data_IF_050114908391
#
_entry.id   IF_050114908391
#
_cell.length_a   1.000
_cell.length_b   1.000
_cell.length_c   1.000
_cell.angle_alpha   90.00
_cell.angle_beta   90.00
_cell.angle_gamma   90.00
#
_symmetry.space_group_name_H-M   'P 1'
#
loop_
_entity.id
_entity.type
_entity.pdbx_description
1 polymer ?
#
# COMPACT_ATOMS: atom_id res chain seq x y z
N UNK A 1 8.19 16.66 -3.41
CA UNK A 1 7.90 16.12 -2.66
C UNK A 1 6.48 16.50 -2.87
N UNK A 2 5.32 15.40 -2.94
CA UNK A 2 3.83 15.66 -3.41
C UNK A 2 3.31 15.56 -1.63
N UNK A 3 2.22 16.53 -1.77
CA UNK A 3 1.38 16.48 -0.39
C UNK A 3 0.06 16.23 -0.83
N UNK A 4 -0.71 15.93 -0.27
CA UNK A 4 -2.29 14.72 0.07
C UNK A 4 -2.63 15.35 0.93
N UNK A 5 -4.18 16.16 1.06
CA UNK A 5 -5.09 16.66 -0.75
C UNK A 5 -3.89 17.62 -1.30
N UNK A 6 -4.14 17.58 -2.70
CA UNK A 6 -3.30 18.90 -3.67
C UNK A 6 -4.36 20.00 -3.57
N UNK A 7 -3.32 21.07 -2.82
CA UNK A 7 -4.33 22.06 -2.72
C UNK A 7 -4.36 22.92 -4.27
N UNK A 8 -4.53 24.13 -4.05
CA UNK A 8 -4.71 25.18 -5.70
C UNK A 8 -3.40 25.82 -5.85
N UNK A 9 -2.18 24.96 -4.62
CA UNK A 9 -0.74 25.48 -4.68
C UNK A 9 -0.27 25.03 -6.37
N UNK A 10 0.55 25.84 -6.72
CA UNK A 10 0.69 25.54 -8.34
C UNK A 10 2.26 24.70 -7.86
N UNK A 11 2.48 25.01 -7.05
CA UNK A 11 3.73 23.97 -6.46
C UNK A 11 3.33 22.29 -6.22
N UNK A 12 2.35 22.41 -5.55
CA UNK A 12 1.61 21.22 -5.18
C UNK A 12 1.11 20.71 -6.44
N UNK A 13 0.71 21.22 -7.01
CA UNK A 13 -0.28 20.90 -8.36
C UNK A 13 1.28 20.24 -8.99
N UNK A 14 2.11 20.94 -8.94
CA UNK A 14 3.42 20.69 -10.46
C UNK A 14 4.26 19.32 -9.60
N UNK A 15 4.16 19.41 -8.26
CA UNK A 15 4.79 18.12 -7.83
C UNK A 15 4.18 17.01 -7.70
N UNK A 16 2.78 16.97 -7.86
CA UNK A 16 1.77 15.86 -8.09
C UNK A 16 1.65 15.20 -9.38
N UNK A 17 1.92 16.39 -10.07
CA UNK A 17 2.12 15.73 -11.33
C UNK A 17 3.23 15.04 -12.09
N UNK A 18 4.79 15.55 -11.09
CA UNK A 18 6.21 14.59 -11.16
C UNK A 18 5.59 13.66 -10.56
N UNK A 19 4.63 13.42 -9.44
CA UNK A 19 4.72 11.98 -8.60
C UNK A 19 4.05 11.05 -10.30
N UNK A 20 3.21 11.48 -10.76
CA UNK A 20 2.17 10.76 -11.60
C UNK A 20 3.28 10.02 -12.96
N UNK A 21 4.09 10.68 -13.04
CA UNK A 21 5.04 10.54 -14.14
C UNK A 21 5.79 10.03 -14.39
N UNK A 22 6.78 9.96 -12.76
CA UNK A 22 7.71 9.44 -12.42
C UNK A 22 6.80 7.28 -11.92
N UNK A 23 6.07 7.57 -11.32
CA UNK A 23 5.11 6.14 -11.65
C UNK A 23 5.51 5.55 -12.85
N UNK A 24 5.75 4.25 -13.02
CA UNK A 24 5.73 2.94 -14.03
C UNK A 24 5.10 2.78 -14.30
N UNK A 25 4.70 2.87 -15.76
CA UNK A 25 3.15 2.01 -16.42
C UNK A 25 3.21 0.93 -16.05
N UNK A 26 2.12 0.49 -15.58
CA UNK A 26 1.75 -0.97 -14.95
C UNK A 26 1.94 -1.91 -16.00
N UNK A 27 2.98 -2.72 -16.43
CA UNK A 27 2.91 -3.79 -17.21
C UNK A 27 2.08 -5.18 -16.61
N UNK A 28 1.03 -5.76 -17.54
CA UNK A 28 0.80 -6.95 -17.34
C UNK A 28 1.47 -8.37 -17.33
N UNK A 29 1.95 -9.42 -16.48
CA UNK A 29 2.52 -9.71 -16.69
C UNK A 29 1.35 -11.09 -17.23
N UNK A 30 1.66 -11.45 -18.48
CA UNK A 30 1.89 -12.72 -18.91
C UNK A 30 2.46 -13.57 -19.66
N UNK A 31 3.20 -13.93 -18.59
CA UNK A 31 4.61 -14.93 -19.30
C UNK A 31 5.63 -14.28 -19.06
N UNK A 32 6.77 -14.38 -19.66
CA UNK A 32 8.10 -13.92 -19.82
C UNK A 32 8.05 -12.93 -20.57
N UNK A 33 6.38 -12.22 -21.03
CA UNK A 33 6.48 -11.39 -21.90
C UNK A 33 5.73 -9.76 -21.10
N UNK A 34 6.69 -9.15 -21.23
CA UNK A 34 5.40 -7.54 -20.81
C UNK A 34 4.93 -6.71 -22.09
N UNK A 35 3.25 -7.17 -21.94
CA UNK A 35 2.68 -6.87 -23.08
C UNK A 35 2.34 -5.55 -22.54
N UNK A 36 3.17 -4.12 -23.66
CA UNK A 36 2.56 -2.94 -23.21
C UNK A 36 1.13 -2.69 -23.96
N UNK A 37 -0.07 -2.55 -23.01
CA UNK A 37 -1.31 -2.08 -23.33
C UNK A 37 -1.30 -0.87 -23.20
N UNK A 38 -2.01 -0.33 -24.33
CA UNK A 38 -2.41 1.40 -24.26
C UNK A 38 -3.55 1.65 -23.51
N UNK A 39 -4.27 0.79 -22.59
CA UNK A 39 -5.22 0.86 -21.56
C UNK A 39 -4.42 0.94 -19.97
N UNK A 40 -3.55 0.22 -19.94
CA UNK A 40 -2.57 0.28 -18.86
C UNK A 40 -1.93 1.67 -18.85
N UNK A 41 -2.20 2.56 -20.19
CA UNK A 41 -0.85 3.76 -19.62
C UNK A 41 -1.20 4.81 -18.86
N UNK A 42 -2.17 4.99 -18.44
CA UNK A 42 -3.11 5.78 -17.03
C UNK A 42 -3.06 4.98 -15.63
N UNK A 43 -2.45 3.49 -15.65
CA UNK A 43 -2.37 3.07 -14.45
C UNK A 43 -1.12 2.94 -14.04
N UNK A 44 -0.26 4.09 -13.49
CA UNK A 44 1.08 4.19 -12.95
C UNK A 44 0.73 3.27 -11.51
N UNK A 45 2.51 2.48 -11.19
CA UNK A 45 2.97 1.73 -10.39
C UNK A 45 3.91 2.73 -9.76
N UNK A 46 4.17 2.44 -8.24
CA UNK A 46 5.51 2.70 -7.84
C UNK A 46 5.41 1.55 -6.76
N UNK A 47 6.78 1.03 -6.85
CA UNK A 47 7.24 -0.02 -6.14
C UNK A 47 7.95 1.19 -4.54
N UNK A 48 8.31 0.52 -3.50
CA UNK A 48 8.55 0.97 -1.83
C UNK A 48 9.77 1.45 -1.87
N UNK A 49 10.42 0.72 -3.26
CA UNK A 49 12.02 1.42 -2.74
C UNK A 49 12.46 3.00 -3.36
N UNK A 50 11.35 3.51 -4.33
CA UNK A 50 10.96 4.76 -5.03
C UNK A 50 10.28 5.87 -4.64
N UNK A 51 9.49 5.44 -3.39
CA UNK A 51 8.81 6.21 -2.44
C UNK A 51 8.97 5.69 -1.12
N UNK A 52 8.31 7.23 -0.52
CA UNK A 52 8.01 7.38 1.05
C UNK A 52 6.75 8.12 1.60
N UNK A 53 6.21 7.29 2.35
CA UNK A 53 5.12 7.92 2.78
C UNK A 53 5.35 8.03 4.41
N UNK A 54 4.81 9.75 4.90
CA UNK A 54 4.05 9.63 6.44
C UNK A 54 2.98 8.98 6.83
N UNK A 55 2.13 8.52 6.16
CA UNK A 55 1.44 7.54 6.47
C UNK A 55 1.20 5.92 6.95
N UNK A 56 0.91 6.05 7.69
CA UNK A 56 1.42 4.66 8.69
C UNK A 56 -0.48 4.11 9.32
N UNK A 57 -0.88 2.98 8.50
CA UNK A 57 -2.54 2.75 9.11
C UNK A 57 -2.61 2.45 10.27
N UNK A 58 -1.35 2.00 11.56
CA UNK A 58 -1.58 1.43 12.46
C UNK A 58 -2.05 2.98 13.43
N UNK A 59 -1.07 4.26 13.15
CA UNK A 59 -1.15 5.14 13.84
C UNK A 59 -2.70 5.81 14.07
N UNK A 60 -3.68 5.11 12.74
CA UNK A 60 -5.05 5.29 12.92
C UNK A 60 -5.59 4.44 13.41
N UNK A 61 -5.65 3.50 13.87
CA UNK A 61 -6.07 1.89 14.21
C UNK A 61 -6.94 1.37 13.00
N UNK A 62 -6.49 1.62 11.48
CA UNK A 62 -7.16 0.88 10.47
C UNK A 62 -6.47 -0.43 11.04
N UNK A 63 -5.13 -0.73 11.03
CA UNK A 63 -4.80 -2.52 11.69
C UNK A 63 -5.45 -2.92 12.66
N UNK A 64 -5.79 -1.73 13.92
CA UNK A 64 -6.63 -2.67 15.07
C UNK A 64 -7.91 -2.94 14.54
N UNK A 65 -8.54 -2.31 13.53
CA UNK A 65 -9.84 -2.66 13.56
C UNK A 65 -10.37 -3.59 12.55
N UNK A 66 -8.79 -4.37 11.36
CA UNK A 66 -8.75 -5.24 10.67
C UNK A 66 -8.65 -6.52 11.44
N UNK A 67 -7.71 -6.63 12.90
CA UNK A 67 -7.40 -7.22 13.77
C UNK A 67 -9.00 -7.51 14.34
N UNK A 68 -9.75 -6.50 14.76
CA UNK A 68 -10.74 -7.05 15.81
C UNK A 68 -11.97 -7.74 14.96
N UNK A 69 -11.94 -7.23 13.36
CA UNK A 69 -12.88 -7.46 12.44
C UNK A 69 -12.47 -9.01 11.95
N UNK A 70 -11.23 -9.35 11.56
CA UNK A 70 -11.00 -10.34 11.36
C UNK A 70 -10.24 -11.40 12.52
N UNK A 71 -9.72 -11.25 13.37
CA UNK A 71 -9.32 -12.48 14.19
C UNK A 71 -9.77 -12.78 15.12
N UNK A 72 -10.88 -11.79 15.70
CA UNK A 72 -11.89 -12.35 16.83
C UNK A 72 -12.84 -13.71 16.27
N UNK A 73 -12.91 -13.76 15.09
CA UNK A 73 -13.53 -15.20 14.87
C UNK A 73 -12.78 -16.16 14.46
N UNK A 74 -11.96 -16.28 14.75
CA UNK A 74 -11.09 -17.87 14.70
C UNK A 74 -10.80 -18.32 16.44
N UNK A 75 -11.86 -19.54 16.30
CA UNK A 75 -11.64 -20.29 17.40
C UNK A 75 -10.04 -20.37 18.18
N UNK A 76 -10.13 -19.79 19.61
CA UNK A 76 -8.71 -19.66 20.26
C UNK A 76 -8.50 -20.98 21.14
N UNK A 77 -8.93 -21.87 20.29
CA UNK A 77 -8.50 -23.45 20.62
C UNK A 77 -7.56 -23.78 19.58
N UNK A 78 -7.46 -23.41 18.36
CA UNK A 78 -7.05 -23.80 16.80
C UNK A 78 -5.53 -23.37 16.07
N UNK A 79 -5.32 -21.63 16.57
CA UNK A 79 -4.77 -21.01 16.29
C UNK A 79 -3.53 -20.15 16.71
N UNK A 80 -2.66 -19.96 16.45
CA UNK A 80 -1.38 -19.86 17.35
C UNK A 80 -1.20 -18.18 17.09
N UNK A 81 -2.02 -17.45 16.01
CA UNK A 81 -1.56 -16.60 15.14
C UNK A 81 -2.42 -15.63 16.43
N UNK A 82 -2.27 -14.69 16.74
CA UNK A 82 -2.43 -13.77 17.63
C UNK A 82 -2.66 -12.06 16.80
N UNK A 83 -1.75 -12.06 15.56
CA UNK A 83 -2.15 -10.41 14.92
C UNK A 83 -2.33 -10.10 13.68
N UNK A 84 -2.04 -8.95 13.05
CA UNK A 84 -2.10 -8.56 11.51
C UNK A 84 -1.27 -7.85 11.44
N UNK A 85 -0.19 -7.96 11.23
CA UNK A 85 1.29 -7.02 10.64
C UNK A 85 0.88 -6.70 8.61
N UNK A 86 0.36 -5.27 8.76
CA UNK A 86 0.42 -4.74 7.51
C UNK A 86 1.75 -4.30 6.76
N UNK A 87 2.35 -4.79 5.94
CA UNK A 87 3.23 -4.66 5.05
C UNK A 87 3.39 -3.49 4.17
N UNK A 88 3.66 -2.26 3.85
CA UNK A 88 3.48 -1.68 2.89
C UNK A 88 4.13 -2.00 1.61
N UNK A 89 3.51 -2.19 0.60
CA UNK A 89 4.14 -2.77 -0.82
C UNK A 89 3.87 -1.64 -1.71
N UNK A 90 2.70 -1.10 -2.76
CA UNK A 90 2.99 -0.01 -3.89
C UNK A 90 1.98 0.98 -3.53
N UNK A 91 2.61 1.92 -3.88
CA UNK A 91 1.93 3.36 -4.41
C UNK A 91 1.22 2.68 -5.76
N UNK A 92 0.02 3.27 -6.34
CA UNK A 92 -1.09 3.25 -7.68
C UNK A 92 -1.41 4.13 -7.69
N UNK A 93 -0.91 4.65 -8.91
CA UNK A 93 -2.41 6.35 -9.59
C UNK A 93 -3.02 5.99 -10.48
N UNK A 94 -3.92 5.83 -10.71
CA UNK A 94 -5.16 5.50 -11.90
C UNK A 94 -5.60 6.96 -12.47
N UNK A 95 -5.31 7.31 -13.24
CA UNK A 95 -5.54 8.89 -13.97
C UNK A 95 -6.89 8.85 -15.10
N UNK A 96 -7.91 9.29 -14.95
CA UNK A 96 -9.01 9.77 -16.17
C UNK A 96 -8.42 9.99 -17.21
N UNK A 97 -8.87 10.07 -18.20
CA UNK A 97 -10.50 8.88 -18.63
C UNK A 97 -9.29 7.75 -18.51
N UNK A 98 -9.93 6.81 -18.45
CA UNK A 98 -9.45 5.35 -18.99
C UNK A 98 -8.28 4.72 -17.52
N UNK A 99 -8.58 5.05 -16.74
CA UNK A 99 -7.28 4.47 -15.75
C UNK A 99 -8.24 3.12 -15.22
N UNK A 100 -8.09 2.07 -15.71
CA UNK A 100 -8.85 0.95 -15.33
C UNK A 100 -7.95 -0.18 -14.60
N UNK A 101 -8.49 -1.13 -13.69
CA UNK A 101 -7.52 -2.29 -13.25
C UNK A 101 -8.40 -3.71 -13.17
N UNK A 102 -7.94 -4.64 -14.52
CA UNK A 102 -8.74 -5.68 -14.55
C UNK A 102 -8.69 -6.64 -13.21
N UNK A 103 -9.81 -7.52 -13.51
CA UNK A 103 -9.89 -8.41 -12.24
C UNK A 103 -8.54 -9.46 -12.18
N UNK A 104 -8.42 -9.72 -11.19
CA UNK A 104 -7.30 -10.16 -10.38
C UNK A 104 -7.23 -10.84 -9.38
N UNK A 105 -6.52 -11.84 -8.84
CA UNK A 105 -6.93 -12.26 -7.61
C UNK A 105 -5.09 -12.29 -7.36
N UNK A 106 -5.11 -11.61 -6.34
CA UNK A 106 -3.65 -11.10 -5.87
C UNK A 106 -2.86 -12.77 -5.18
N UNK A 107 -1.66 -12.70 -6.32
CA UNK A 107 -0.61 -14.32 -6.22
C UNK A 107 -0.30 -14.14 -4.39
N UNK A 108 -0.41 -15.12 -3.76
CA UNK A 108 -0.24 -14.99 -2.22
C UNK A 108 1.85 -14.94 -2.60
N UNK A 109 2.10 -14.12 -1.43
CA UNK A 109 4.02 -14.05 -1.71
C UNK A 109 4.28 -15.13 -0.65
N UNK A 110 3.14 -15.33 0.61
CA UNK A 110 3.80 -16.61 1.59
C UNK A 110 2.62 -16.84 2.02
N UNK A 111 2.63 -18.07 2.95
CA UNK A 111 1.46 -18.93 3.63
C UNK A 111 0.82 -17.99 4.26
N UNK A 112 1.71 -16.83 4.93
CA UNK A 112 1.46 -16.10 6.29
C UNK A 112 0.57 -14.50 5.11
N UNK A 113 0.71 -14.78 4.12
CA UNK A 113 -0.15 -13.27 3.84
C UNK A 113 -1.78 -14.01 4.25
N UNK A 114 -2.43 -13.42 4.41
CA UNK A 114 -3.97 -13.52 4.42
C UNK A 114 -5.14 -12.55 3.43
N UNK A 115 -3.79 -11.71 3.25
CA UNK A 115 -4.93 -10.39 2.24
C UNK A 115 -4.38 -9.39 2.18
N UNK A 116 -5.16 -8.17 1.49
CA UNK A 116 -4.52 -6.87 1.25
C UNK A 116 -5.05 -5.68 1.50
N UNK A 117 -4.47 -4.99 2.61
CA UNK A 117 -5.22 -3.46 2.45
C UNK A 117 -5.19 -2.35 1.47
N UNK A 118 -6.26 -1.89 0.95
CA UNK A 118 -6.02 -1.01 -0.07
C UNK A 118 -6.69 0.45 0.87
N UNK A 119 -5.62 1.43 0.71
CA UNK A 119 -5.81 2.57 1.27
C UNK A 119 -6.20 3.74 0.01
N UNK A 120 -6.67 4.63 0.58
CA UNK A 120 -7.17 5.90 -0.62
C UNK A 120 -6.58 6.78 -0.03
N UNK A 121 -5.64 7.40 -1.14
CA UNK A 121 -5.04 9.29 -0.64
C UNK A 121 -6.26 10.10 -1.22
N UNK A 122 -6.56 11.01 -0.19
CA UNK A 122 -7.52 12.29 -0.73
C UNK A 122 -6.50 12.68 -2.24
N UNK A 123 -7.65 12.67 -3.12
CA UNK A 123 -7.15 13.47 -4.43
C UNK A 123 -8.62 13.21 -5.01
N UNK A 124 -9.29 14.37 -5.52
CA UNK A 124 -10.58 14.45 -6.15
C UNK A 124 -10.17 13.48 -7.63
N UNK A 125 -11.38 12.65 -7.89
CA UNK A 125 -11.84 11.54 -8.89
C UNK A 125 -13.34 11.29 -9.01
N UNK A 126 -13.45 10.83 -10.17
CA UNK A 126 -14.62 10.12 -10.32
C UNK A 126 -14.47 8.74 -10.78
N UNK A 127 -15.45 7.75 -10.68
CA UNK A 127 -15.37 6.20 -11.15
C UNK A 127 -14.04 5.96 -9.91
N UNK A 128 -13.35 4.66 -10.60
CA UNK A 128 -12.19 4.49 -9.75
C UNK A 128 -12.99 3.32 -8.80
N UNK A 129 -14.23 2.39 -8.75
CA UNK A 129 -14.78 2.44 -7.96
C UNK A 129 -13.63 0.96 -7.51
N UNK A 130 -13.72 0.44 -6.50
CA UNK A 130 -13.28 -1.18 -5.94
C UNK A 130 -14.07 -2.06 -6.06
N UNK A 131 -13.89 -3.20 -6.87
CA UNK A 131 -14.73 -4.19 -6.77
C UNK A 131 -14.29 -5.04 -6.08
N UNK A 132 -14.23 -5.78 -5.09
CA UNK A 132 -14.01 -7.24 -4.79
C UNK A 132 -14.90 -8.29 -4.63
N UNK A 133 -14.43 -9.39 -5.04
CA UNK A 133 -15.46 -10.27 -5.16
C UNK A 133 -15.00 -11.42 -4.57
N UNK A 134 -16.17 -12.13 -4.11
CA UNK A 134 -15.45 -13.46 -3.32
C UNK A 134 -16.61 -14.58 -2.95
N UNK A 135 -16.41 -15.97 -3.96
CA UNK A 135 -17.53 -16.93 -3.72
C UNK A 135 -18.75 -16.74 -4.50
N UNK A 136 -18.77 -15.87 -5.38
CA UNK A 136 -20.51 -14.95 -6.23
C UNK A 136 -21.17 -14.12 -5.52
N UNK A 137 -20.65 -13.66 -4.77
CA UNK A 137 -20.86 -12.04 -4.47
C UNK A 137 -20.25 -10.95 -4.49
N UNK A 138 -20.20 -9.94 -4.66
CA UNK A 138 -19.79 -8.76 -5.24
C UNK A 138 -19.42 -7.40 -4.21
N UNK A 139 -18.87 -6.90 -3.73
CA UNK A 139 -19.73 -5.78 -3.06
C UNK A 139 -18.03 -4.35 -4.06
N UNK A 140 -18.75 -3.34 -3.90
CA UNK A 140 -18.61 -2.18 -4.77
C UNK A 140 -18.18 -1.16 -3.46
N UNK A 141 -16.81 -0.97 -3.67
CA UNK A 141 -16.51 0.03 -2.60
C UNK A 141 -16.71 1.50 -3.66
N UNK A 142 -17.48 2.78 -3.38
CA UNK A 142 -17.56 3.72 -3.78
C UNK A 142 -16.89 5.47 -3.05
N UNK A 143 -15.64 5.93 -3.21
CA UNK A 143 -15.32 6.74 -2.65
C UNK A 143 -15.47 7.98 -2.63
N UNK A 144 -15.77 8.57 -4.70
CA UNK A 144 -15.56 9.52 -5.27
C UNK A 144 -16.18 10.58 -4.70
N UNK A 145 -17.79 10.35 -3.52
CA UNK A 145 -17.79 11.35 -3.04
C UNK A 145 -17.10 12.19 -2.30
N UNK A 146 -16.06 11.53 -1.55
CA UNK A 146 -15.35 12.05 -0.38
C UNK A 146 -13.53 12.09 -0.70
N UNK A 147 -13.30 11.70 -1.48
CA UNK A 147 -12.12 11.44 -2.34
C UNK A 147 -11.23 12.55 -2.29
N UNK A 148 -11.60 13.82 -1.96
CA UNK A 148 -10.95 15.14 -2.10
C UNK A 148 -10.60 15.43 -0.39
N UNK A 149 -10.87 14.69 0.31
CA UNK A 149 -10.92 15.10 1.97
C UNK A 149 -10.69 13.84 2.97
N UNK A 150 -11.24 12.94 2.89
CA UNK A 150 -10.76 11.53 3.55
C UNK A 150 -9.86 10.52 3.31
N UNK A 151 -9.15 10.62 4.09
CA UNK A 151 -8.48 8.61 3.38
C UNK A 151 -9.80 7.49 3.91
N UNK A 152 -9.85 6.78 2.73
CA UNK A 152 -10.56 5.39 2.58
C UNK A 152 -9.71 4.33 2.60
N UNK A 153 -10.81 3.60 3.74
CA UNK A 153 -9.88 1.51 3.24
C UNK A 153 -10.79 0.59 2.55
N UNK A 154 -9.63 -0.08 2.70
CA UNK A 154 -10.42 -1.56 2.25
C UNK A 154 -9.38 -2.60 2.77
N UNK A 155 -9.64 -3.60 3.44
CA UNK A 155 -9.40 -5.09 3.42
C UNK A 155 -9.75 -5.80 2.93
N UNK A 156 -9.69 -6.65 2.57
CA UNK A 156 -10.42 -7.86 1.79
C UNK A 156 -8.70 -9.21 1.89
N UNK A 157 -9.59 -10.51 1.90
CA UNK A 157 -8.34 -11.73 2.03
C UNK A 157 -7.92 -12.06 0.25
N UNK A 158 -7.10 -12.70 0.58
CA UNK A 158 -5.74 -13.01 -0.46
C UNK A 158 -6.65 -13.70 -1.64
N UNK A 159 -8.05 -14.16 -1.65
CA UNK A 159 -8.83 -15.35 -2.17
C UNK A 159 -9.79 -14.52 -3.03
N UNK A 160 -9.61 -13.38 -2.36
CA UNK A 160 -11.28 -12.47 -3.15
C UNK A 160 -10.09 -12.55 -4.40
N UNK A 161 -11.14 -12.19 -5.56
CA UNK A 161 -10.71 -11.39 -6.87
C UNK A 161 -11.32 -10.02 -6.86
N UNK A 162 -10.25 -8.80 -6.93
CA UNK A 162 -10.73 -7.48 -6.97
C UNK A 162 -10.18 -6.79 -8.22
N UNK A 163 -11.23 -5.86 -8.89
CA UNK A 163 -10.75 -4.94 -9.87
C UNK A 163 -10.79 -3.02 -9.68
N UNK A 164 -10.35 -2.47 -10.18
CA UNK A 164 -11.12 -1.15 -10.18
C UNK A 164 -11.54 -0.42 -11.21
N UNK A 165 -12.84 -0.28 -11.12
CA UNK A 165 -13.55 0.23 -12.01
C UNK A 165 -12.99 1.48 -13.21
N UNK A 166 -13.30 1.89 -13.94
CA UNK A 166 -12.64 3.53 -14.65
C UNK A 166 -12.53 4.82 -14.09
N UNK A 167 -11.47 5.03 -13.79
CA UNK A 167 -11.26 6.23 -13.53
C UNK A 167 -11.93 7.85 -14.65
N UNK A 168 -13.25 8.12 -14.58
CA UNK A 168 -13.52 8.60 -15.65
C UNK A 168 -12.78 9.96 -15.69
N UNK A 169 -12.63 10.95 -14.52
CA UNK A 169 -12.11 12.07 -14.20
C UNK A 169 -10.56 11.77 -12.72
N UNK A 170 -9.99 13.30 -13.04
CA UNK A 170 -8.68 13.11 -11.98
C UNK A 170 -7.76 11.59 -11.97
N UNK A 171 -7.55 11.76 -10.50
CA UNK A 171 -6.51 10.66 -9.99
C UNK A 171 -7.16 10.09 -8.57
N UNK A 172 -7.02 8.53 -9.17
CA UNK A 172 -7.24 7.47 -7.51
C UNK A 172 -5.60 7.26 -7.67
N UNK A 173 -5.12 7.59 -6.46
CA UNK A 173 -3.96 7.56 -5.62
C UNK A 173 -4.34 6.48 -4.34
N UNK A 174 -3.73 5.19 -4.53
CA UNK A 174 -3.81 4.66 -3.38
C UNK A 174 -2.54 3.98 -2.99
N UNK A 175 -2.18 3.66 -1.54
CA UNK A 175 -1.30 3.38 -1.03
C UNK A 175 -1.82 1.12 -0.67
N UNK A 176 -1.17 0.26 -1.26
CA UNK A 176 -1.72 -0.77 -0.84
C UNK A 176 -0.83 -1.95 -0.22
N UNK A 177 -1.11 -2.74 0.90
CA UNK A 177 0.18 -3.55 1.81
C UNK A 177 -0.76 -4.49 1.73
N UNK A 178 0.45 -5.26 2.28
CA UNK A 178 -0.14 -6.79 2.56
C UNK A 178 -0.25 -7.20 3.72
N UNK A 179 -1.00 -7.64 4.05
CA UNK A 179 -1.40 -8.37 5.72
C UNK A 179 -1.44 -9.52 5.76
N UNK A 180 -0.47 -9.50 6.50
CA UNK A 180 0.24 -10.87 7.50
C UNK A 180 -0.44 -10.94 8.82
N UNK A 181 -0.55 -12.42 8.75
CA UNK A 181 -0.82 -13.41 10.22
C UNK A 181 0.03 -13.17 11.06
N UNK A 182 0.56 -12.94 12.28
CA UNK A 182 1.82 -12.82 13.04
C UNK A 182 1.18 -13.64 14.27
N UNK A 183 1.92 -14.14 14.86
CA UNK A 183 2.01 -15.14 16.00
C UNK A 183 2.17 -14.41 17.44
N UNK A 184 2.56 -13.14 17.26
CA UNK A 184 2.78 -11.95 18.44
C UNK A 184 1.84 -11.24 18.30
N UNK A 185 0.96 -11.10 19.08
CA UNK A 185 -0.16 -9.90 18.98
C UNK A 185 0.80 -8.56 20.25
N UNK A 186 0.22 -7.14 19.96
CA UNK A 186 0.68 -6.66 20.60
C UNK A 186 0.77 -6.56 22.13
N UNK A 187 0.18 -7.42 23.07
CA UNK A 187 0.14 -7.71 24.66
C UNK A 187 1.14 -9.18 24.55
N UNK A 188 1.36 -9.63 23.38
CA UNK A 188 2.30 -10.66 23.38
C UNK A 188 4.00 -10.13 23.10
N UNK A 189 4.02 -9.10 23.32
CA UNK A 189 5.44 -8.42 22.96
C UNK A 189 5.81 -7.88 24.12
N UNK A 190 5.35 -7.79 24.85
CA UNK A 190 5.80 -7.53 26.33
C UNK A 190 6.49 -8.70 27.04
N UNK A 191 6.24 -9.85 26.35
CA UNK A 191 6.77 -11.07 26.83
C UNK A 191 7.95 -11.62 26.14
N UNK A 192 8.12 -11.13 25.09
CA UNK A 192 9.22 -11.38 23.85
C UNK A 192 10.12 -10.14 23.07
N UNK A 193 11.19 -10.10 23.60
CA UNK A 193 12.37 -9.26 23.29
C UNK A 193 12.72 -9.71 21.98
N UNK A 194 12.79 -10.74 21.33
CA UNK A 194 13.49 -11.36 20.16
C UNK A 194 12.17 -11.10 19.34
N UNK A 195 11.44 -10.63 19.52
CA UNK A 195 10.60 -10.65 18.11
C UNK A 195 10.13 -9.22 17.71
N UNK A 196 11.49 -8.41 17.91
CA UNK A 196 12.27 -7.14 17.27
C UNK A 196 13.36 -7.44 17.02
N UNK A 197 14.15 -8.16 16.02
CA UNK A 197 15.05 -8.45 15.42
C UNK A 197 15.72 -7.26 14.99
N UNK A 198 16.31 -5.93 15.33
CA UNK A 198 16.74 -4.86 14.98
C UNK A 198 17.33 -4.71 13.60
N UNK A 199 18.20 -6.13 13.46
CA UNK A 199 19.07 -6.42 11.68
C UNK A 199 17.95 -6.46 11.10
N UNK A 200 16.98 -6.92 10.95
CA UNK A 200 15.92 -7.03 9.89
C UNK A 200 15.37 -6.15 9.37
N UNK A 201 15.35 -4.71 10.33
CA UNK A 201 14.50 -3.26 9.96
C UNK A 201 15.36 -3.54 9.13
N UNK A 202 14.72 -2.89 8.25
CA UNK A 202 15.05 -1.64 6.74
C UNK A 202 15.94 -0.66 6.85
N UNK A 203 15.22 0.01 8.32
CA UNK A 203 16.33 1.31 8.90
C UNK A 203 17.84 0.54 8.79
N UNK A 204 18.01 -0.41 9.73
CA UNK A 204 19.08 -1.15 10.32
C UNK A 204 19.94 -1.42 8.84
N UNK A 205 19.30 -2.00 7.74
CA UNK A 205 20.09 -2.30 6.53
C UNK A 205 20.54 -1.00 6.09
N UNK A 206 19.68 -0.27 5.61
CA UNK A 206 19.79 1.60 5.37
C UNK A 206 21.00 1.93 5.98
N UNK A 207 20.94 2.60 7.51
CA UNK A 207 21.67 2.83 7.89
C UNK A 207 23.38 2.11 8.16
N UNK A 208 23.16 0.58 8.14
CA UNK A 208 24.48 -0.10 8.27
C UNK A 208 25.33 0.72 6.96
N UNK A 209 24.58 0.04 5.84
CA UNK A 209 24.86 0.74 4.52
C UNK A 209 25.23 2.31 4.55
N UNK A 210 24.44 3.32 5.21
CA UNK A 210 25.21 4.49 5.16
C UNK A 210 26.45 4.71 6.01
N UNK A 211 26.38 4.29 7.26
CA UNK A 211 27.80 4.05 8.12
C UNK A 211 29.10 3.41 7.58
N UNK A 212 28.60 2.57 6.62
CA UNK A 212 29.77 1.74 5.67
C UNK A 212 30.51 2.21 4.36
N UNK A 213 29.09 3.49 4.19
CA UNK A 213 29.83 4.54 3.08
C UNK A 213 31.01 5.43 3.43
N UNK A 214 32.33 5.18 2.89
CA UNK A 214 33.73 6.00 3.18
C UNK A 214 33.07 7.76 3.26
N UNK A 215 32.10 8.07 1.69
CA UNK A 215 32.15 9.41 2.05
C UNK A 215 30.89 9.98 2.88
N UNK A 216 30.40 9.65 3.69
CA UNK A 216 29.43 9.81 4.85
C UNK A 216 29.96 10.43 5.88
N UNK A 217 31.11 9.30 6.55
CA UNK A 217 31.64 9.62 7.78
C UNK A 217 32.93 10.58 7.74
N UNK A 218 33.57 10.91 6.10
CA UNK A 218 34.70 11.39 5.72
C UNK A 218 34.34 13.14 6.37
N UNK A 219 33.09 13.71 6.80
CA UNK A 219 33.07 15.27 7.10
C UNK A 219 32.58 15.27 8.64
N UNK A 220 33.34 14.13 9.65
CA UNK A 220 32.86 14.77 10.85
C UNK A 220 34.41 14.29 11.48
N UNK A 221 35.79 14.39 10.63
CA UNK A 221 36.86 15.12 11.49
C UNK A 221 36.86 16.36 11.57
N UNK A 222 36.72 16.70 12.99
CA UNK A 222 37.14 17.74 13.61
C UNK A 222 37.98 18.87 12.94
N UNK A 223 37.05 20.43 13.38
CA UNK A 223 37.78 21.68 13.75
C UNK A 223 37.42 21.71 15.07
N UNK A 224 38.67 21.44 15.60
CA UNK A 224 39.71 21.83 16.90
C UNK A 224 40.83 22.34 16.56
#
# INVERSE_FOLDING_TARGET
>A
MASLPVSEDTVLQSSFRQLVKECELATFGKGDKDILDEEYRKAGKMDTENFCTNFTPYEYGVVDTIVQALAYNHDKSKTNYRGIRAQLYKLNVYSGPAGTFKAHVDTPRSELQMGSLVVYLPHPHQGGQLAVRHQGREVIYDWGSESATHVQWAAFFSDCEHKVLEVTEGHRVTLTYNLFRTLHSPASMSENFDAIDQRSLVFYSAFNKLVKCADFLSKCELQH
#
